data_IF_091826848456
#
_entry.id   IF_091826848456
#
_cell.length_a   1.000
_cell.length_b   1.000
_cell.length_c   1.000
_cell.angle_alpha   90.00
_cell.angle_beta   90.00
_cell.angle_gamma   90.00
#
_symmetry.space_group_name_H-M   'P 1'
#
loop_
_entity.id
_entity.type
_entity.pdbx_description
1 polymer ?
#
# COMPACT_ATOMS: atom_id res chain seq x y z
N UNK A 1 -5.91 -4.77 13.52
CA UNK A 1 -5.11 -3.17 13.29
C UNK A 1 -5.14 -2.75 11.86
N UNK A 2 -5.04 -1.45 11.34
CA UNK A 2 -5.23 -1.24 10.17
C UNK A 2 -3.79 -2.07 9.35
N UNK A 3 -2.73 -1.31 10.29
CA UNK A 3 -1.26 -1.48 9.93
C UNK A 3 -0.98 -3.02 9.09
N UNK A 4 -1.58 -3.35 10.70
CA UNK A 4 -0.88 -5.35 9.85
C UNK A 4 -1.74 -5.33 8.57
N UNK A 5 -2.79 -5.25 8.58
CA UNK A 5 -3.83 -5.75 7.19
C UNK A 5 -3.01 -5.25 5.83
N UNK A 6 -2.81 -3.75 5.71
CA UNK A 6 -1.64 -3.60 4.82
C UNK A 6 -0.18 -3.90 4.62
N UNK A 7 0.08 -4.79 5.71
CA UNK A 7 1.58 -5.42 5.35
C UNK A 7 1.27 -6.75 4.96
N UNK A 8 -0.20 -7.15 4.96
CA UNK A 8 -0.22 -8.55 4.60
C UNK A 8 -0.42 -8.44 3.28
N UNK A 9 -1.37 -7.64 2.65
CA UNK A 9 -1.82 -7.28 1.55
C UNK A 9 -0.57 -6.65 0.66
N UNK A 10 -0.01 -6.39 1.15
CA UNK A 10 1.41 -5.40 0.11
C UNK A 10 2.54 -6.72 0.40
N UNK A 11 2.61 -7.76 1.41
CA UNK A 11 3.65 -9.15 1.12
C UNK A 11 3.10 -9.95 0.21
N UNK A 12 1.65 -10.25 0.16
CA UNK A 12 0.29 -10.80 -0.65
C UNK A 12 0.71 -10.68 -2.63
N UNK A 13 0.77 -9.45 -2.33
CA UNK A 13 0.96 -8.47 -4.03
C UNK A 13 2.02 -8.53 -4.41
N UNK A 14 2.93 -8.05 -3.58
CA UNK A 14 4.79 -8.74 -3.86
C UNK A 14 5.04 -9.37 -4.20
N UNK A 15 5.09 -10.85 -3.83
CA UNK A 15 5.41 -12.45 -3.95
C UNK A 15 4.09 -13.44 -4.81
N UNK A 16 2.87 -12.77 -4.74
CA UNK A 16 2.36 -13.62 -5.52
C UNK A 16 1.59 -13.10 -6.74
N UNK A 17 2.25 -13.34 -7.96
CA UNK A 17 1.76 -12.71 -9.08
C UNK A 17 0.26 -12.64 -9.84
N UNK A 18 -0.36 -13.38 -8.99
CA UNK A 18 -2.16 -14.10 -9.61
C UNK A 18 -2.51 -12.84 -8.23
N UNK A 19 -1.89 -12.34 -7.44
CA UNK A 19 -2.36 -11.27 -6.45
C UNK A 19 -2.10 -9.81 -6.81
N UNK A 20 -1.72 -9.53 -8.21
CA UNK A 20 -1.50 -7.81 -8.41
C UNK A 20 -2.87 -6.73 -7.33
N UNK A 21 -4.39 -7.92 -7.59
CA UNK A 21 -5.28 -7.02 -6.68
C UNK A 21 -5.11 -6.12 -5.45
N UNK A 22 -4.13 -6.90 -4.57
CA UNK A 22 -3.60 -6.52 -3.28
C UNK A 22 -3.27 -5.64 -3.19
N UNK A 23 -2.25 -4.75 -4.19
CA UNK A 23 -1.76 -3.84 -4.13
C UNK A 23 -2.74 -2.54 -4.96
N UNK A 24 -3.40 -3.14 -5.64
CA UNK A 24 -4.97 -2.28 -5.94
C UNK A 24 -5.31 -1.57 -4.91
N UNK A 25 -5.50 -2.92 -3.77
CA UNK A 25 -7.02 -2.41 -2.59
C UNK A 25 -5.94 -1.04 -1.62
N UNK A 26 -4.50 -1.85 -1.74
CA UNK A 26 -4.22 -0.90 -0.84
C UNK A 26 -3.72 0.67 -1.30
N UNK A 27 -3.44 1.00 -2.76
CA UNK A 27 -4.13 2.28 -2.92
C UNK A 27 -5.11 3.05 -2.98
N UNK A 28 -6.41 2.04 -3.09
CA UNK A 28 -7.66 2.32 -2.64
C UNK A 28 -7.83 3.31 -1.40
N UNK A 29 -7.08 1.82 -0.27
CA UNK A 29 -7.36 2.64 1.01
C UNK A 29 -6.33 3.98 1.44
N UNK A 30 -5.24 3.62 0.71
CA UNK A 30 -4.48 5.02 0.53
C UNK A 30 -5.42 6.30 0.12
N UNK A 31 -6.35 6.12 -0.96
CA UNK A 31 -7.22 7.24 -1.26
C UNK A 31 -8.36 7.40 0.04
N UNK A 32 -8.80 6.38 -0.12
CA UNK A 32 -10.20 6.38 0.82
C UNK A 32 -9.66 6.89 2.06
N UNK A 33 -9.26 5.88 2.63
CA UNK A 33 -8.99 6.79 4.17
C UNK A 33 -7.75 7.79 4.39
N UNK A 34 -6.93 8.33 3.46
CA UNK A 34 -5.83 9.64 3.45
C UNK A 34 -5.01 9.04 4.15
N UNK A 35 -4.11 7.74 4.03
CA UNK A 35 -3.34 7.55 4.54
C UNK A 35 -2.29 7.95 4.11
N UNK A 36 -1.43 8.79 5.96
CA UNK A 36 -0.47 8.85 5.64
C UNK A 36 0.95 8.49 4.94
N UNK A 37 2.18 9.16 4.34
CA UNK A 37 2.76 8.69 3.88
C UNK A 37 3.94 7.96 5.09
N UNK A 38 4.04 8.86 6.34
CA UNK A 38 4.26 8.37 7.45
C UNK A 38 3.89 6.95 8.54
N UNK A 39 2.96 6.54 7.70
CA UNK A 39 2.34 5.12 8.08
C UNK A 39 3.76 4.24 7.72
N UNK A 40 4.42 4.56 6.53
CA UNK A 40 5.62 2.96 6.20
C UNK A 40 6.57 3.20 7.65
N UNK A 41 6.39 3.95 8.15
CA UNK A 41 7.80 4.46 9.50
C UNK A 41 7.37 2.76 10.35
N UNK A 42 6.25 2.06 10.97
CA UNK A 42 5.17 1.50 11.37
C UNK A 42 5.04 -0.03 10.97
N UNK A 43 5.27 0.10 9.23
CA UNK A 43 5.29 -1.31 8.37
C UNK A 43 6.41 -1.49 8.79
N UNK A 44 6.36 -3.06 8.46
CA UNK A 44 7.62 -4.13 8.32
C UNK A 44 8.59 -3.65 6.94
N UNK A 45 9.62 -3.70 7.46
CA UNK A 45 10.76 -3.25 6.68
C UNK A 45 10.55 -3.67 5.03
N UNK A 46 10.64 -4.61 4.88
CA UNK A 46 9.81 -5.93 3.63
C UNK A 46 9.25 -5.05 3.01
N UNK A 47 7.71 -4.49 3.12
CA UNK A 47 7.21 -3.75 2.33
C UNK A 47 6.81 -2.46 2.48
N UNK A 48 8.09 -2.03 2.98
CA UNK A 48 7.80 -0.21 3.14
C UNK A 48 8.05 0.94 1.85
N UNK A 49 9.06 0.22 1.09
CA UNK A 49 9.54 0.23 -0.10
C UNK A 49 8.36 0.42 -1.13
N UNK A 50 7.37 -0.61 -0.96
CA UNK A 50 6.17 -0.92 -2.32
C UNK A 50 5.06 0.38 -1.73
N UNK A 51 4.84 -0.07 -0.24
CA UNK A 51 4.28 1.36 0.35
C UNK A 51 4.43 2.60 -0.28
N UNK A 52 5.61 3.34 -0.19
CA UNK A 52 6.24 4.36 -0.80
C UNK A 52 5.75 4.54 -1.98
N UNK A 53 5.93 3.55 -3.05
CA UNK A 53 5.66 3.39 -4.56
C UNK A 53 4.25 4.13 -4.68
N UNK A 54 3.24 3.03 -4.04
CA UNK A 54 1.52 2.53 -4.38
C UNK A 54 1.29 4.43 -3.67
N UNK A 55 1.81 5.02 -2.63
CA UNK A 55 1.54 6.08 -1.98
C UNK A 55 1.74 7.06 -2.92
N UNK A 56 3.12 7.37 -3.09
CA UNK A 56 3.68 8.68 -4.52
C UNK A 56 2.55 8.29 -5.64
N UNK A 57 2.53 7.29 -6.22
CA UNK A 57 1.69 7.04 -7.44
C UNK A 57 0.38 7.73 -7.32
N UNK A 58 -0.53 7.01 -5.80
CA UNK A 58 -1.85 7.53 -5.76
C UNK A 58 -1.84 8.96 -5.86
N UNK A 59 -0.64 9.95 -5.35
CA UNK A 59 -0.75 11.19 -5.26
C UNK A 59 -0.36 12.05 -6.49
N UNK A 60 0.15 11.52 -7.62
CA UNK A 60 1.13 11.81 -8.44
C UNK A 60 -0.43 11.78 -10.00
N UNK A 61 -0.95 10.54 -9.59
CA UNK A 61 -2.12 10.38 -10.39
C UNK A 61 -3.43 10.23 -9.72
N UNK A 62 -3.50 11.36 -9.13
CA UNK A 62 -5.24 11.42 -8.60
C UNK A 62 -6.02 10.52 -9.32
N UNK A 63 -6.85 9.70 -9.86
CA UNK A 63 -7.94 9.12 -10.64
C UNK A 63 -8.78 10.09 -10.85
N UNK A 64 -8.97 10.50 -11.77
CA UNK A 64 -10.35 11.74 -12.28
C UNK A 64 -11.45 11.16 -12.18
#
# INVERSE_FOLDING_TARGET
PLPRLIELKLASGMTAPHRLKDLADVQELIRAASLSRELANTLDPYVRDKYLELWQAVHDHPQE
#
